data_IF_025171996072
#
_entry.id   IF_025171996072
#
_cell.length_a   1.000
_cell.length_b   1.000
_cell.length_c   1.000
_cell.angle_alpha   90.00
_cell.angle_beta   90.00
_cell.angle_gamma   90.00
#
_symmetry.space_group_name_H-M   'P 1'
#
loop_
_entity.id
_entity.type
_entity.pdbx_description
1 polymer ?
#
# COMPACT_ATOMS: atom_id res chain seq x y z
N UNK A 1 11.58 8.27 -2.31
CA UNK A 1 12.03 6.81 -1.83
C UNK A 1 10.47 6.16 -1.48
N UNK A 2 9.68 5.59 -2.20
CA UNK A 2 8.28 4.90 -1.91
C UNK A 2 8.91 3.68 -1.08
N UNK A 3 7.23 3.50 -0.06
CA UNK A 3 7.29 2.22 1.06
C UNK A 3 7.64 1.35 0.28
N UNK A 4 6.84 0.90 -0.97
CA UNK A 4 6.59 -0.32 -1.65
C UNK A 4 7.81 -0.56 -2.66
N UNK A 5 8.81 0.07 -2.85
CA UNK A 5 9.66 -0.41 -3.88
C UNK A 5 10.85 -1.13 -3.23
N UNK A 6 10.90 -0.70 -1.52
CA UNK A 6 11.61 -1.30 -0.67
C UNK A 6 11.57 -2.65 -0.75
N UNK A 7 10.17 -2.72 -0.87
CA UNK A 7 10.01 -4.62 -0.76
C UNK A 7 10.82 -5.51 -1.87
N UNK A 8 10.90 -5.38 -2.57
CA UNK A 8 11.44 -5.94 -3.79
C UNK A 8 13.03 -6.04 -4.13
N UNK A 9 13.61 -5.09 -3.88
CA UNK A 9 14.64 -4.76 -4.03
C UNK A 9 15.85 -5.28 -2.85
N UNK A 10 15.53 -6.12 -1.71
CA UNK A 10 16.03 -6.34 -0.98
C UNK A 10 17.07 -6.16 -0.34
N UNK A 11 16.56 -4.64 0.14
CA UNK A 11 17.66 -3.66 1.32
C UNK A 11 17.51 -4.52 2.20
N UNK A 12 18.84 -4.39 2.84
CA UNK A 12 18.97 -4.58 4.37
C UNK A 12 18.15 -4.03 5.49
N UNK A 13 17.52 -4.75 6.83
CA UNK A 13 16.65 -3.99 7.75
C UNK A 13 16.51 -2.40 7.88
N UNK A 14 18.09 -2.28 8.10
CA UNK A 14 18.25 -0.52 8.34
C UNK A 14 17.58 0.76 7.40
N UNK A 15 17.90 -0.11 6.10
CA UNK A 15 17.06 0.65 4.74
C UNK A 15 15.84 0.75 5.14
N UNK A 16 15.78 -0.84 4.86
CA UNK A 16 13.80 -1.10 5.04
C UNK A 16 13.14 0.20 5.98
N UNK A 17 13.68 0.15 6.96
CA UNK A 17 12.51 0.80 8.56
C UNK A 17 12.99 2.04 7.82
N UNK A 18 13.95 2.87 7.24
CA UNK A 18 13.97 4.21 6.95
C UNK A 18 12.85 4.89 6.44
N UNK A 19 12.22 3.85 5.41
CA UNK A 19 10.91 3.57 4.35
C UNK A 19 9.98 4.47 5.20
N UNK A 20 10.08 4.06 6.38
CA UNK A 20 8.64 4.12 7.20
C UNK A 20 9.25 5.69 8.61
N UNK A 21 10.71 6.87 8.40
CA UNK A 21 10.51 6.85 9.26
C UNK A 21 9.72 8.54 9.13
N UNK A 22 9.03 8.97 8.07
CA UNK A 22 8.32 10.12 8.09
C UNK A 22 7.24 9.22 7.54
N UNK A 23 6.79 8.46 8.40
CA UNK A 23 5.20 7.80 8.39
C UNK A 23 4.81 7.95 8.90
N UNK A 24 3.29 8.95 9.28
CA UNK A 24 2.56 9.65 10.73
C UNK A 24 1.36 8.36 10.51
N UNK A 25 0.40 8.35 9.33
CA UNK A 25 -0.47 7.63 9.57
C UNK A 25 -0.11 6.57 8.20
N UNK A 26 -1.23 5.12 8.17
CA UNK A 26 -1.22 4.34 6.72
C UNK A 26 -2.99 4.17 6.84
N UNK A 27 -4.05 5.21 6.44
CA UNK A 27 -5.56 4.53 5.90
C UNK A 27 -5.79 3.83 4.95
N UNK A 28 -6.96 2.74 5.05
CA UNK A 28 -7.20 1.77 4.27
C UNK A 28 -8.58 2.62 3.65
N UNK A 29 -8.44 3.45 2.53
CA UNK A 29 -9.83 4.17 2.14
C UNK A 29 -10.69 2.81 1.34
N UNK A 30 -10.34 1.34 0.81
CA UNK A 30 -11.16 0.81 0.43
C UNK A 30 -10.66 -0.76 0.72
N UNK A 31 -10.95 -1.52 0.67
CA UNK A 31 -10.55 -2.67 0.52
C UNK A 31 -12.42 -3.65 -0.07
N UNK A 32 -12.09 -4.52 -1.35
CA UNK A 32 -12.66 -5.26 -1.58
C UNK A 32 -12.27 -6.61 -2.51
N UNK A 33 -13.03 -7.72 -2.52
CA UNK A 33 -12.51 -9.04 -3.21
C UNK A 33 -12.54 -8.64 -4.60
N UNK A 34 -11.32 -9.53 -5.16
CA UNK A 34 -11.62 -9.09 -7.26
C UNK A 34 -12.56 -9.95 -7.50
N UNK A 35 -13.38 -9.65 -8.40
CA UNK A 35 -14.14 -10.69 -8.71
C UNK A 35 -13.67 -11.27 -10.16
N UNK A 36 -12.40 -10.79 -10.90
CA UNK A 36 -12.06 -11.66 -11.75
C UNK A 36 -11.16 -13.01 -11.23
N UNK A 37 -10.54 -12.92 -9.90
CA UNK A 37 -9.20 -13.41 -9.64
C UNK A 37 -10.21 -14.00 -7.98
N UNK A 38 -9.92 -14.88 -7.49
CA UNK A 38 -9.86 -15.77 -6.52
C UNK A 38 -8.61 -15.45 -5.84
N UNK A 39 -8.75 -15.24 -4.29
CA UNK A 39 -8.21 -15.09 -3.23
C UNK A 39 -7.16 -13.76 -3.63
N UNK A 40 -7.48 -12.94 -4.35
CA UNK A 40 -7.04 -12.04 -4.69
C UNK A 40 -8.07 -10.86 -4.18
N UNK A 41 -7.63 -9.36 -3.32
CA UNK A 41 -8.37 -8.45 -2.93
C UNK A 41 -7.55 -6.72 -3.67
N UNK A 42 -8.82 -6.16 -4.00
CA UNK A 42 -8.27 -4.57 -4.52
C UNK A 42 -8.34 -3.73 -3.17
N UNK A 43 -7.29 -3.33 -3.58
CA UNK A 43 -6.81 -2.05 -2.14
C UNK A 43 -6.87 -0.11 -2.35
N UNK A 44 -7.37 0.10 -1.57
CA UNK A 44 -6.64 1.57 -1.98
C UNK A 44 -6.50 2.06 -0.74
N UNK A 45 -5.58 2.97 -0.43
CA UNK A 45 -4.88 3.05 0.92
C UNK A 45 -4.13 4.98 0.57
N UNK A 46 -4.23 5.71 1.56
CA UNK A 46 -3.77 6.63 1.50
C UNK A 46 -2.71 6.88 2.84
N UNK A 47 -1.13 7.37 2.54
CA UNK A 47 -0.58 7.70 3.91
C UNK A 47 -0.37 9.53 4.37
N UNK A 48 -0.43 9.82 5.37
CA UNK A 48 0.23 11.02 5.66
C UNK A 48 1.35 10.56 6.47
N UNK A 49 2.91 11.52 5.31
CA UNK A 49 4.15 11.61 5.73
C UNK A 49 4.09 13.10 6.40
N UNK A 50 5.64 13.43 7.24
CA UNK A 50 6.39 14.68 7.64
C UNK A 50 7.26 14.56 7.00
N UNK A 51 7.46 15.97 5.84
CA UNK A 51 8.31 15.87 4.85
C UNK A 51 8.76 17.48 5.01
N UNK A 52 9.95 18.09 5.69
CA UNK A 52 10.01 18.94 5.34
C UNK A 52 9.72 20.12 6.16
N UNK A 53 9.12 19.61 7.55
CA UNK A 53 7.93 20.21 8.05
C UNK A 53 6.32 20.52 7.62
N UNK A 54 6.37 20.04 6.66
CA UNK A 54 5.28 19.64 5.75
C UNK A 54 4.51 18.42 5.69
N UNK A 55 2.96 18.05 5.86
CA UNK A 55 2.34 17.15 5.86
C UNK A 55 1.42 16.67 4.04
N UNK A 56 2.53 15.81 4.08
CA UNK A 56 2.14 15.29 2.45
C UNK A 56 0.98 13.95 2.67
N UNK A 57 0.06 14.31 1.85
CA UNK A 57 -0.13 13.09 1.48
C UNK A 57 -0.38 11.98 0.24
N UNK A 58 -0.07 11.12 0.19
CA UNK A 58 0.03 10.44 -0.97
C UNK A 58 -1.20 9.14 -1.20
N UNK A 59 -1.37 8.75 -2.81
CA UNK A 59 -2.43 7.52 -2.77
C UNK A 59 -2.05 6.20 -3.02
N UNK A 60 -2.34 5.46 -2.98
CA UNK A 60 -2.08 4.07 -3.75
C UNK A 60 -3.29 3.02 -4.02
N UNK A 61 -2.97 2.87 -5.20
CA UNK A 61 -4.24 1.63 -5.32
C UNK A 61 -3.33 0.40 -5.90
N UNK A 62 -4.09 -0.67 -5.75
CA UNK A 62 -3.80 -1.85 -6.33
C UNK A 62 -4.15 -3.66 -5.77
N UNK A 63 -3.63 -4.16 -6.41
CA UNK A 63 -4.37 -5.37 -5.91
C UNK A 63 -3.08 -6.35 -4.75
N UNK A 64 -3.40 -7.39 -4.35
CA UNK A 64 -2.86 -8.10 -3.66
C UNK A 64 -3.42 -9.46 -3.54
N UNK A 65 -2.25 -10.68 -3.72
CA UNK A 65 -2.76 -12.35 -3.67
C UNK A 65 -2.84 -11.98 -1.82
N UNK A 66 -3.79 -13.03 -1.52
CA UNK A 66 -3.92 -13.64 -0.01
C UNK A 66 -3.72 -15.60 -0.52
N UNK A 67 -3.06 -16.05 0.43
CA UNK A 67 -2.99 -17.21 0.64
C UNK A 67 -3.36 -17.81 1.93
N UNK A 68 -3.81 -19.30 1.50
CA UNK A 68 -4.34 -20.07 2.84
C UNK A 68 -2.95 -21.01 2.87
N UNK A 69 -2.05 -20.66 4.27
CA UNK A 69 -1.09 -21.21 4.07
C UNK A 69 -1.21 -21.92 5.79
N UNK A 70 -1.16 -23.37 5.88
CA UNK A 70 -1.56 -23.83 6.67
C UNK A 70 -2.88 -23.47 7.87
N UNK A 71 -3.85 -23.59 7.17
CA UNK A 71 -5.40 -22.67 7.42
C UNK A 71 -5.35 -21.18 8.03
N UNK A 72 -4.27 -20.51 7.73
CA UNK A 72 -3.94 -19.10 8.15
C UNK A 72 -3.95 -18.14 6.60
N UNK A 73 -4.66 -17.35 6.50
CA UNK A 73 -4.43 -16.21 5.36
C UNK A 73 -3.69 -15.33 5.69
N UNK A 74 -2.69 -14.98 4.87
CA UNK A 74 -1.41 -14.38 4.40
C UNK A 74 -1.49 -13.73 3.45
N UNK A 75 -0.77 -12.31 3.71
CA UNK A 75 -0.79 -11.48 2.48
C UNK A 75 0.28 -11.88 1.58
N UNK A 76 0.48 -12.26 0.34
CA UNK A 76 1.17 -12.42 -0.71
C UNK A 76 1.31 -11.91 -1.88
N UNK A 77 2.09 -10.90 -2.02
CA UNK A 77 2.69 -9.90 -2.67
C UNK A 77 1.93 -8.89 -3.83
N UNK A 78 2.44 -7.68 -3.17
CA UNK A 78 1.80 -6.69 -3.42
C UNK A 78 2.28 -6.24 -4.45
N UNK A 79 1.09 -6.04 -5.70
CA UNK A 79 0.63 -5.60 -6.60
C UNK A 79 0.38 -4.09 -6.29
N UNK A 80 0.99 -2.72 -5.38
CA UNK A 80 0.64 -1.35 -5.55
C UNK A 80 0.73 -0.69 -6.33
N UNK A 81 0.40 0.41 -6.95
CA UNK A 81 0.64 1.62 -7.36
C UNK A 81 0.89 2.88 -6.61
N UNK A 82 1.24 4.11 -6.55
CA UNK A 82 0.81 5.27 -6.12
C UNK A 82 0.34 6.08 -7.28
N UNK A 83 -0.99 6.50 -7.05
CA UNK A 83 -1.52 7.44 -7.55
C UNK A 83 -1.84 8.99 -7.49
N UNK A 84 -0.72 9.35 -8.37
CA UNK A 84 -0.56 11.03 -8.67
C UNK A 84 -1.93 11.96 -8.57
N UNK A 85 -2.34 12.90 -7.84
CA UNK A 85 -3.41 13.59 -7.98
C UNK A 85 -4.53 12.85 -8.33
N UNK A 86 -5.55 11.72 -7.55
CA UNK A 86 -6.52 11.03 -7.39
C UNK A 86 -7.35 12.48 -7.47
N UNK A 87 -8.38 12.25 -8.61
CA UNK A 87 -9.54 12.74 -8.60
C UNK A 87 -10.65 12.89 -7.18
N UNK A 88 -11.52 13.23 -7.19
CA UNK A 88 -12.96 13.33 -6.19
C UNK A 88 -13.53 11.83 -6.31
N UNK A 89 -13.77 11.31 -7.47
CA UNK A 89 -14.35 10.08 -7.73
C UNK A 89 -14.14 9.14 -7.68
N UNK A 90 -12.49 9.42 -7.61
CA UNK A 90 -11.41 8.20 -6.94
C UNK A 90 -11.45 7.14 -5.62
N UNK A 91 -12.17 8.14 -5.00
CA UNK A 91 -12.19 8.24 -3.37
C UNK A 91 -13.99 7.54 -2.65
N UNK A 92 -14.57 7.75 -4.18
CA UNK A 92 -15.94 7.13 -3.65
C UNK A 92 -16.18 5.63 -4.84
N UNK A 93 -15.67 5.53 -5.68
CA UNK A 93 -15.51 3.81 -6.35
C UNK A 93 -14.77 2.91 -6.19
#
# INVERSE_FOLDING_TARGET
MRYFDNFKEGHGFDYWKQGYQSLLDTTVIKIEEDKDKKDRVKIKLSTKDMVDDEIVYKYFEGYRDVKNIDGKWRLWDPEIKEIENPDFLWFYE
#
